data_IF_445988102593
#
_entry.id   IF_445988102593
#
_cell.length_a   1.000
_cell.length_b   1.000
_cell.length_c   1.000
_cell.angle_alpha   90.00
_cell.angle_beta   90.00
_cell.angle_gamma   90.00
#
_symmetry.space_group_name_H-M   'P 1'
#
loop_
_entity.id
_entity.type
_entity.pdbx_description
1 polymer ?
#
# COMPACT_ATOMS: atom_id res chain seq x y z
N UNK A 1 7.84 4.87 10.40
CA UNK A 1 7.47 6.12 8.93
C UNK A 1 6.40 6.19 9.26
N UNK A 2 5.18 5.40 9.31
CA UNK A 2 3.31 5.11 9.25
C UNK A 2 3.05 5.85 10.77
N UNK A 3 3.96 5.42 12.03
CA UNK A 3 3.61 5.58 12.96
C UNK A 3 3.59 7.00 13.80
N UNK A 4 4.47 8.20 12.73
CA UNK A 4 4.55 9.50 13.02
C UNK A 4 3.43 9.63 12.32
N UNK A 5 2.34 9.39 11.54
CA UNK A 5 2.18 9.89 10.72
C UNK A 5 0.43 9.98 11.32
N UNK A 6 0.52 8.34 11.92
CA UNK A 6 -1.35 8.25 12.77
C UNK A 6 -1.17 8.87 14.05
N UNK A 7 0.21 8.93 14.49
CA UNK A 7 0.38 9.66 16.21
C UNK A 7 -0.22 11.49 15.58
N UNK A 8 0.98 11.70 14.73
CA UNK A 8 -0.10 13.63 14.70
C UNK A 8 -1.63 13.33 13.87
N UNK A 9 -2.22 12.59 13.04
CA UNK A 9 -3.79 12.92 12.42
C UNK A 9 -4.37 12.41 14.32
N UNK A 10 -3.96 11.42 14.78
CA UNK A 10 -4.79 11.20 15.66
C UNK A 10 -4.74 12.25 16.77
N UNK A 11 -3.65 12.78 16.87
CA UNK A 11 -3.91 14.42 17.76
C UNK A 11 -4.30 15.07 17.47
N UNK A 12 -4.49 15.18 16.09
CA UNK A 12 -5.44 16.36 15.37
C UNK A 12 -7.06 15.95 16.03
N UNK A 13 -7.41 14.85 15.21
CA UNK A 13 -8.76 13.95 15.51
C UNK A 13 -9.27 14.29 16.99
N UNK A 14 -8.17 14.01 17.82
CA UNK A 14 -8.75 14.24 19.16
C UNK A 14 -8.99 15.61 19.38
N UNK A 15 -8.06 16.10 19.41
CA UNK A 15 -8.38 18.39 19.33
C UNK A 15 -9.57 18.60 19.39
N UNK A 16 -9.74 18.14 17.72
CA UNK A 16 -11.35 18.77 16.93
C UNK A 16 -12.52 18.10 17.64
N UNK A 17 -12.45 16.78 17.94
CA UNK A 17 -13.18 15.76 18.72
C UNK A 17 -13.82 16.73 19.92
N UNK A 18 -13.17 17.30 21.08
CA UNK A 18 -13.16 17.48 21.75
C UNK A 18 -13.91 19.09 21.93
N UNK A 19 -13.50 19.71 20.52
CA UNK A 19 -13.98 21.00 20.32
C UNK A 19 -15.78 20.82 20.64
N UNK A 20 -16.73 21.45 21.64
CA UNK A 20 -17.88 21.39 21.78
C UNK A 20 -18.52 22.39 20.29
N UNK A 21 -17.98 23.20 20.10
CA UNK A 21 -18.44 23.69 18.20
C UNK A 21 -16.90 23.73 17.80
N UNK A 22 -17.36 24.31 16.57
CA UNK A 22 -15.95 24.50 15.44
C UNK A 22 -16.82 25.73 14.63
N UNK A 23 -16.30 26.53 15.10
CA UNK A 23 -16.49 27.77 14.01
C UNK A 23 -15.16 27.39 12.84
N UNK A 24 -15.48 27.96 11.79
CA UNK A 24 -14.62 28.24 10.59
C UNK A 24 -13.25 28.59 10.69
N UNK A 25 -12.72 29.59 11.43
CA UNK A 25 -11.31 29.44 11.63
C UNK A 25 -10.73 28.30 12.45
N UNK A 26 -11.37 27.63 13.14
CA UNK A 26 -11.10 26.03 13.71
C UNK A 26 -10.72 25.14 13.29
N UNK A 27 -11.75 25.51 12.16
CA UNK A 27 -11.98 23.98 11.18
C UNK A 27 -10.33 24.40 9.74
N UNK A 28 -10.08 25.74 9.56
CA UNK A 28 -9.07 26.31 8.94
C UNK A 28 -7.95 25.60 9.48
N UNK A 29 -7.51 25.98 10.59
CA UNK A 29 -6.62 25.65 11.55
C UNK A 29 -5.89 23.96 11.27
N UNK A 30 -7.61 22.88 12.12
CA UNK A 30 -7.29 21.75 11.41
C UNK A 30 -6.63 21.68 10.39
N UNK A 31 -7.41 22.09 8.79
CA UNK A 31 -6.83 21.69 7.88
C UNK A 31 -5.97 21.84 7.70
N UNK A 32 -4.76 23.11 7.64
CA UNK A 32 -3.71 23.32 8.10
C UNK A 32 -2.26 22.22 8.70
N UNK A 33 -2.75 21.99 9.93
CA UNK A 33 -2.70 20.71 10.90
C UNK A 33 -2.01 19.60 9.93
N UNK A 34 -3.19 19.37 9.13
CA UNK A 34 -3.43 17.97 8.61
C UNK A 34 -2.80 17.96 7.33
N UNK A 35 -2.76 19.25 6.35
CA UNK A 35 -1.77 19.50 5.61
C UNK A 35 -0.54 19.51 5.77
N UNK A 36 0.24 20.05 7.12
CA UNK A 36 1.43 19.92 7.25
C UNK A 36 1.84 18.48 7.66
N UNK A 37 0.65 17.47 8.49
CA UNK A 37 1.39 16.16 8.78
C UNK A 37 1.69 15.28 7.51
N UNK A 38 0.84 15.46 6.81
CA UNK A 38 0.94 14.80 5.24
C UNK A 38 2.24 15.38 4.33
N UNK A 39 2.34 16.64 4.31
CA UNK A 39 3.92 17.20 3.87
C UNK A 39 4.96 16.57 4.58
N UNK A 40 5.24 16.34 6.17
CA UNK A 40 5.81 15.61 6.75
C UNK A 40 5.77 14.24 7.00
N UNK A 41 4.82 13.62 6.33
CA UNK A 41 4.78 12.06 5.37
C UNK A 41 5.45 11.59 4.41
N UNK A 42 5.86 12.66 3.64
CA UNK A 42 6.28 12.54 2.17
C UNK A 42 5.31 12.76 1.02
N UNK A 43 4.15 12.92 1.53
CA UNK A 43 3.17 13.19 0.44
C UNK A 43 3.41 14.47 -0.64
N UNK A 44 3.35 14.02 -1.68
CA UNK A 44 3.55 15.19 -3.09
C UNK A 44 2.13 16.07 -2.83
N UNK A 45 2.83 17.48 -2.91
CA UNK A 45 2.39 18.36 -2.42
C UNK A 45 1.46 18.47 -3.45
N UNK A 46 1.03 18.66 -4.83
CA UNK A 46 -0.20 18.24 -5.42
C UNK A 46 -1.49 17.53 -5.14
N UNK A 47 -0.98 16.40 -4.74
CA UNK A 47 -2.33 15.77 -3.89
C UNK A 47 -2.95 16.23 -2.24
N UNK A 48 -1.52 16.68 -2.01
CA UNK A 48 -2.04 17.15 -0.32
C UNK A 48 -2.73 18.68 -0.83
N UNK A 49 -2.24 19.38 -2.22
CA UNK A 49 -3.31 20.99 -2.52
C UNK A 49 -4.74 20.15 -2.71
N UNK A 50 -4.70 19.40 -3.65
CA UNK A 50 -5.81 18.59 -3.94
C UNK A 50 -6.49 17.62 -3.03
N UNK A 51 -6.59 17.55 -2.01
CA UNK A 51 -6.81 17.00 -0.97
C UNK A 51 -7.65 18.08 0.25
N UNK A 52 -6.88 18.93 0.07
CA UNK A 52 -7.37 20.12 1.04
C UNK A 52 -8.58 21.23 0.45
N UNK A 53 -7.91 20.93 -0.76
CA UNK A 53 -9.14 21.65 -1.76
C UNK A 53 -10.75 21.39 -1.85
N UNK A 54 -10.65 19.66 -1.90
CA UNK A 54 -11.68 18.39 -2.11
C UNK A 54 -13.08 19.07 -0.61
N UNK A 55 -11.65 18.95 0.29
CA UNK A 55 -12.23 18.69 2.40
C UNK A 55 -12.46 20.62 2.26
N UNK A 56 -12.34 21.22 1.91
CA UNK A 56 -13.00 22.63 2.63
C UNK A 56 -13.93 23.16 2.30
N UNK A 57 -14.35 22.90 0.94
CA UNK A 57 -15.99 23.67 0.82
C UNK A 57 -17.26 21.79 1.89
N UNK A 58 -16.79 20.70 1.81
CA UNK A 58 -17.40 19.88 2.61
C UNK A 58 -17.06 20.24 3.96
N UNK A 59 -16.24 20.93 4.93
CA UNK A 59 -15.92 21.24 6.61
C UNK A 59 -16.42 22.32 6.82
N UNK A 60 -16.27 23.38 5.91
CA UNK A 60 -17.30 24.48 6.25
C UNK A 60 -18.67 24.63 6.16
N UNK A 61 -19.46 24.16 5.54
CA UNK A 61 -20.51 23.89 5.38
C UNK A 61 -21.36 23.90 6.39
N UNK A 62 -22.90 24.63 6.57
CA UNK A 62 -23.90 24.76 7.56
C UNK A 62 -24.20 23.64 8.32
N UNK A 63 -24.52 22.44 7.53
CA UNK A 63 -24.58 20.96 8.22
C UNK A 63 -23.83 20.92 9.26
N UNK A 64 -22.49 20.95 8.89
CA UNK A 64 -21.46 20.89 10.02
C UNK A 64 -21.16 21.81 11.31
N UNK A 65 -21.18 22.80 11.24
CA UNK A 65 -21.43 24.08 11.92
C UNK A 65 -22.27 23.81 12.85
N UNK A 66 -23.76 23.40 12.77
CA UNK A 66 -24.98 23.34 12.87
C UNK A 66 -25.39 22.02 13.81
N UNK A 67 -24.37 20.93 13.76
CA UNK A 67 -24.50 19.99 14.03
C UNK A 67 -24.03 19.39 15.86
N UNK A 68 -24.81 18.35 16.29
CA UNK A 68 -24.38 18.02 17.91
C UNK A 68 -22.95 17.94 18.23
N UNK A 69 -22.30 17.33 17.12
CA UNK A 69 -20.72 16.61 16.95
C UNK A 69 -20.14 17.32 16.02
N UNK A 70 -19.74 18.25 15.37
CA UNK A 70 -19.22 18.63 14.44
C UNK A 70 -17.45 18.44 14.71
N UNK A 71 -17.04 17.90 15.09
CA UNK A 71 -15.56 17.69 15.13
C UNK A 71 -15.46 15.80 14.78
N UNK A 72 -16.78 15.48 15.24
CA UNK A 72 -16.47 14.38 14.67
C UNK A 72 -17.33 13.94 13.18
N UNK A 73 -18.03 14.66 12.69
CA UNK A 73 -17.86 15.28 11.10
C UNK A 73 -17.02 15.36 10.23
N UNK A 74 -16.19 16.30 10.98
CA UNK A 74 -14.82 16.67 10.32
C UNK A 74 -13.99 15.47 10.20
N UNK A 75 -13.78 14.49 11.19
CA UNK A 75 -12.89 13.38 11.35
C UNK A 75 -13.18 12.80 10.35
N UNK A 76 -14.60 12.66 10.09
CA UNK A 76 -15.61 11.59 9.04
C UNK A 76 -15.44 12.00 7.66
N UNK A 77 -15.51 13.48 7.52
CA UNK A 77 -14.92 13.85 5.97
C UNK A 77 -13.34 13.59 5.73
N UNK A 78 -12.69 13.71 6.76
CA UNK A 78 -11.77 13.59 6.26
C UNK A 78 -10.94 12.41 5.90
N UNK A 79 -11.51 11.30 6.70
CA UNK A 79 -11.38 9.77 6.57
C UNK A 79 -11.86 9.44 5.33
N UNK A 80 -13.08 9.92 4.90
CA UNK A 80 -13.56 9.85 3.34
C UNK A 80 -12.96 10.17 2.63
N UNK A 81 -12.18 10.94 2.97
CA UNK A 81 -11.45 11.66 1.59
C UNK A 81 -10.11 10.84 1.73
N UNK A 82 -9.44 10.59 2.85
CA UNK A 82 -8.12 9.75 2.24
C UNK A 82 -8.18 8.89 2.03
N UNK A 83 -9.60 7.54 2.30
CA UNK A 83 -10.12 6.29 1.70
C UNK A 83 -10.35 6.67 -0.23
N UNK A 84 -10.69 7.76 -0.44
CA UNK A 84 -10.66 8.07 -1.71
C UNK A 84 -9.55 8.38 -2.03
N UNK A 85 -8.62 9.67 -2.00
CA UNK A 85 -7.10 9.17 -2.40
C UNK A 85 -6.36 8.05 -2.20
N UNK A 86 -7.10 7.04 -1.40
CA UNK A 86 -6.12 5.65 -1.43
C UNK A 86 -6.68 4.63 -2.53
N UNK A 87 -7.74 5.17 -3.43
CA UNK A 87 -8.32 4.17 -4.51
C UNK A 87 -9.93 3.92 -3.92
N UNK A 88 -10.03 4.22 -3.06
CA UNK A 88 -11.74 4.05 -2.66
C UNK A 88 -12.04 2.65 -2.90
N UNK A 89 -11.64 1.70 -3.53
CA UNK A 89 -12.17 0.52 -3.60
C UNK A 89 -10.99 -0.21 -4.09
N UNK A 90 -10.99 -1.49 -3.27
CA UNK A 90 -9.42 -2.61 -3.42
C UNK A 90 -9.75 -3.71 -4.88
N UNK A 91 -9.28 -3.38 -5.46
CA UNK A 91 -9.48 -3.78 -6.76
C UNK A 91 -8.58 -5.31 -6.61
N UNK A 92 -9.29 -6.03 -7.96
CA UNK A 92 -8.54 -7.77 -7.34
C UNK A 92 -7.42 -7.71 -8.71
N UNK A 93 -6.35 -8.71 -8.18
CA UNK A 93 -5.02 -8.66 -9.21
C UNK A 93 -5.79 -9.34 -10.51
N UNK A 94 -5.61 -8.88 -11.45
CA UNK A 94 -5.86 -9.40 -12.77
C UNK A 94 -4.46 -10.55 -13.52
N UNK A 95 -4.99 -11.76 -13.20
CA UNK A 95 -4.45 -12.78 -13.74
C UNK A 95 -5.12 -13.71 -15.03
N UNK A 96 -5.69 -12.66 -15.41
CA UNK A 96 -6.28 -12.63 -17.18
C UNK A 96 -5.67 -12.81 -18.26
N UNK A 97 -4.12 -13.61 -18.35
CA UNK A 97 -2.99 -12.90 -18.83
C UNK A 97 -2.86 -14.64 -19.37
N UNK A 98 -2.24 -14.79 -20.31
CA UNK A 98 -1.43 -15.54 -21.49
C UNK A 98 -0.51 -16.64 -20.26
N UNK A 99 -0.78 -18.10 -19.70
CA UNK A 99 0.15 -18.53 -18.59
C UNK A 99 1.85 -18.07 -19.33
N UNK A 100 2.62 -17.96 -18.27
CA UNK A 100 2.79 -17.58 -17.13
C UNK A 100 1.92 -16.33 -16.92
N UNK A 101 0.94 -15.99 -15.98
CA UNK A 101 0.83 -14.37 -15.62
C UNK A 101 1.99 -14.18 -15.14
N UNK A 102 2.57 -13.23 -15.29
CA UNK A 102 3.98 -12.81 -14.21
C UNK A 102 3.79 -11.52 -13.76
N UNK A 103 3.74 -11.43 -12.92
CA UNK A 103 4.09 -10.27 -11.86
C UNK A 103 5.37 -9.65 -11.12
N UNK A 104 5.79 -8.25 -11.27
CA UNK A 104 7.20 -7.66 -10.96
C UNK A 104 7.03 -6.95 -10.17
N UNK A 105 7.43 -7.34 -8.57
CA UNK A 105 7.50 -6.40 -7.53
C UNK A 105 8.95 -5.85 -7.65
N UNK A 106 8.50 -4.40 -7.73
CA UNK A 106 9.85 -3.43 -8.10
C UNK A 106 9.67 -2.42 -6.94
N UNK A 107 10.93 -1.92 -6.41
CA UNK A 107 11.07 -0.73 -4.94
C UNK A 107 12.22 -0.91 -4.70
N UNK A 108 12.79 0.00 -3.44
CA UNK A 108 13.50 0.14 -2.89
C UNK A 108 14.30 -0.94 -1.72
N UNK A 109 15.30 -0.99 -1.65
CA UNK A 109 15.61 -1.65 -0.87
C UNK A 109 15.37 -1.97 0.79
N UNK A 110 14.81 -2.69 1.50
CA UNK A 110 14.01 -2.15 2.84
C UNK A 110 12.16 -2.53 2.56
N UNK A 111 12.07 -1.93 1.18
CA UNK A 111 10.26 -1.88 1.24
C UNK A 111 9.11 -2.73 1.29
N UNK A 112 9.79 -4.25 1.69
CA UNK A 112 9.27 -5.12 1.96
C UNK A 112 8.59 -6.20 0.80
N UNK A 113 9.50 -5.59 -0.54
CA UNK A 113 9.04 -6.51 -1.19
C UNK A 113 8.91 -8.59 -1.55
N UNK A 114 9.67 -9.01 -0.38
CA UNK A 114 10.21 -10.38 -0.22
C UNK A 114 8.99 -10.20 0.45
N UNK A 115 8.80 -9.99 1.37
CA UNK A 115 7.60 -10.48 2.58
C UNK A 115 6.43 -9.86 1.74
N UNK A 116 5.89 -9.06 0.74
CA UNK A 116 4.77 -8.82 -0.08
C UNK A 116 4.10 -10.15 -0.99
N UNK A 117 5.43 -10.51 -1.60
CA UNK A 117 5.89 -11.46 -2.61
C UNK A 117 5.36 -13.03 -2.27
N UNK A 118 5.41 -13.65 -1.10
CA UNK A 118 4.79 -14.52 0.01
C UNK A 118 3.54 -14.13 0.34
N UNK A 119 3.51 -13.30 0.69
CA UNK A 119 1.78 -12.98 1.65
C UNK A 119 0.96 -12.86 -0.17
N UNK A 120 1.23 -12.30 -1.41
CA UNK A 120 0.76 -12.54 -2.63
C UNK A 120 0.34 -13.68 -3.04
N UNK A 121 1.82 -14.61 -3.26
CA UNK A 121 1.69 -15.80 -3.65
C UNK A 121 0.30 -16.84 -2.73
N UNK A 122 0.85 -16.99 -1.21
CA UNK A 122 -0.75 -17.18 -0.73
C UNK A 122 -1.83 -17.17 -0.91
N UNK A 123 -1.89 -15.34 -1.03
CA UNK A 123 -3.52 -14.93 -1.16
C UNK A 123 -3.51 -15.93 -2.84
N UNK A 124 -2.88 -15.78 -3.70
CA UNK A 124 -3.46 -16.56 -5.20
C UNK A 124 -3.66 -18.07 -5.14
N UNK A 125 -2.73 -18.49 -4.14
CA UNK A 125 -3.18 -19.93 -4.20
C UNK A 125 -4.45 -20.17 -3.30
N UNK A 126 -5.01 -19.24 -2.44
CA UNK A 126 -6.25 -19.21 -1.81
C UNK A 126 -7.41 -19.22 -1.99
N UNK A 127 -7.35 -18.12 -3.23
CA UNK A 127 -8.42 -17.45 -3.42
C UNK A 127 -8.63 -17.36 -5.05
N UNK A 128 -7.72 -17.85 -5.76
CA UNK A 128 -7.52 -17.81 -7.26
C UNK A 128 -7.27 -19.61 -7.50
N UNK A 129 -6.84 -20.15 -6.48
CA UNK A 129 -6.67 -21.94 -6.96
C UNK A 129 -5.30 -22.26 -7.94
N UNK A 130 -4.54 -20.81 -7.85
CA UNK A 130 -3.66 -21.42 -9.17
C UNK A 130 -1.93 -21.53 -8.66
N UNK A 131 -1.61 -22.08 -8.93
CA UNK A 131 -0.05 -22.38 -8.56
C UNK A 131 0.96 -21.10 -8.85
N UNK A 132 1.63 -20.72 -7.93
CA UNK A 132 2.64 -19.98 -8.18
C UNK A 132 4.14 -20.12 -7.84
N UNK A 133 4.87 -19.88 -8.99
CA UNK A 133 6.00 -20.09 -8.47
C UNK A 133 6.74 -18.44 -8.41
N UNK A 134 7.56 -18.61 -7.17
CA UNK A 134 8.52 -17.21 -6.73
C UNK A 134 9.80 -17.15 -6.96
N UNK A 135 10.35 -15.93 -7.64
CA UNK A 135 11.33 -15.98 -7.88
C UNK A 135 12.30 -14.75 -7.58
N UNK A 136 13.86 -14.90 -7.28
CA UNK A 136 14.51 -13.62 -6.94
C UNK A 136 15.07 -13.32 -8.23
N UNK A 137 15.23 -12.19 -8.56
CA UNK A 137 16.03 -11.69 -9.19
C UNK A 137 17.34 -11.04 -9.18
N UNK A 138 17.46 -11.03 -7.48
CA UNK A 138 18.56 -10.32 -6.67
C UNK A 138 19.82 -11.12 -6.54
N UNK A 139 20.22 -11.88 -7.40
CA UNK A 139 21.31 -12.48 -8.00
C UNK A 139 22.70 -11.93 -7.47
N UNK A 140 22.47 -10.56 -7.32
CA UNK A 140 23.85 -9.80 -6.70
C UNK A 140 24.00 -9.77 -5.17
N UNK A 141 23.03 -10.20 -4.63
CA UNK A 141 22.91 -10.34 -2.84
C UNK A 141 22.67 -11.61 -2.17
N UNK A 142 23.27 -12.51 -2.20
CA UNK A 142 22.67 -14.13 -2.13
C UNK A 142 21.83 -14.38 -0.41
N UNK A 143 22.26 -12.82 -0.02
CA UNK A 143 21.48 -13.34 1.33
C UNK A 143 20.00 -13.27 0.82
N UNK A 144 19.42 -12.54 -0.22
CA UNK A 144 18.40 -11.98 -0.16
C UNK A 144 17.72 -13.35 -1.19
N UNK A 145 18.15 -14.05 -1.95
CA UNK A 145 17.78 -15.41 -2.32
C UNK A 145 17.30 -16.47 -1.53
N UNK A 146 18.40 -16.52 -0.45
CA UNK A 146 17.90 -17.13 0.70
C UNK A 146 16.72 -16.95 1.36
N UNK A 147 17.28 -15.69 2.09
CA UNK A 147 15.54 -14.90 2.57
C UNK A 147 14.34 -15.38 1.95
N UNK A 148 14.27 -15.39 0.46
CA UNK A 148 12.98 -15.87 -0.21
C UNK A 148 13.08 -17.14 -0.26
N UNK A 149 13.90 -18.24 -0.08
CA UNK A 149 13.95 -19.25 -0.44
C UNK A 149 13.29 -19.79 1.22
N UNK A 150 14.09 -19.02 2.35
CA UNK A 150 13.42 -19.85 3.73
C UNK A 150 12.08 -19.14 3.86
N UNK A 151 11.29 -18.30 3.59
CA UNK A 151 10.18 -17.74 4.07
C UNK A 151 8.96 -18.33 2.96
N UNK A 152 9.55 -19.21 1.78
CA UNK A 152 9.15 -19.98 1.14
C UNK A 152 8.33 -21.24 1.22
N UNK A 153 9.88 -21.94 2.05
CA UNK A 153 9.47 -23.45 2.50
C UNK A 153 8.94 -23.20 4.05
N UNK A 154 8.95 -21.97 4.71
CA UNK A 154 8.00 -21.59 5.65
C UNK A 154 6.63 -21.77 5.51
N UNK A 155 6.46 -21.39 4.21
CA UNK A 155 4.92 -20.99 3.96
C UNK A 155 4.20 -22.40 3.01
N UNK A 156 5.07 -23.48 2.67
CA UNK A 156 4.42 -24.27 1.48
C UNK A 156 4.47 -23.44 0.07
N UNK A 157 5.41 -22.41 -0.12
CA UNK A 157 5.13 -21.94 -1.51
C UNK A 157 6.55 -22.72 -2.42
N UNK A 158 5.93 -22.51 -3.70
CA UNK A 158 7.21 -22.96 -4.70
C UNK A 158 8.34 -21.81 -4.47
N UNK A 159 9.33 -22.08 -5.05
CA UNK A 159 10.61 -21.05 -5.08
C UNK A 159 11.81 -22.28 -5.94
N UNK A 160 11.87 -20.81 -7.30
CA UNK A 160 12.93 -21.23 -8.33
C UNK A 160 14.02 -21.55 -7.03
N UNK A 161 14.39 -22.80 -7.72
CA UNK A 161 16.17 -23.53 -6.74
C UNK A 161 17.25 -22.04 -7.43
N UNK A 162 17.91 -21.69 -6.36
CA UNK A 162 18.94 -21.10 -6.29
C UNK A 162 20.42 -21.53 -7.12
N UNK A 163 20.44 -20.79 -8.08
CA UNK A 163 21.37 -21.45 -9.02
C UNK A 163 22.66 -20.02 -9.13
N UNK A 164 24.23 -20.28 -8.57
CA UNK A 164 25.22 -19.72 -8.59
C UNK A 164 25.47 -19.38 -9.76
N UNK A 165 25.98 -17.69 -9.38
CA UNK A 165 26.23 -16.95 -11.12
C UNK A 165 25.56 -16.69 -12.09
N UNK A 166 24.12 -17.08 -11.91
CA UNK A 166 23.22 -17.26 -13.02
C UNK A 166 22.60 -15.71 -13.26
N UNK A 167 22.77 -15.12 -14.32
CA UNK A 167 21.85 -13.81 -14.66
C UNK A 167 20.90 -13.53 -14.45
N UNK A 168 20.06 -12.50 -14.15
CA UNK A 168 18.55 -12.38 -13.47
C UNK A 168 17.91 -12.53 -14.71
N UNK A 169 18.16 -12.56 -16.30
CA UNK A 169 17.84 -12.98 -17.69
C UNK A 169 17.63 -14.32 -18.00
N UNK A 170 18.58 -15.24 -17.35
CA UNK A 170 18.28 -16.67 -17.19
C UNK A 170 17.57 -17.52 -16.27
N UNK A 171 17.09 -16.50 -15.14
CA UNK A 171 16.07 -16.94 -14.05
C UNK A 171 14.65 -16.68 -14.90
N UNK A 172 14.79 -15.33 -15.64
CA UNK A 172 13.18 -15.17 -16.49
C UNK A 172 13.06 -16.41 -17.65
N UNK A 173 13.95 -16.84 -18.42
CA UNK A 173 14.19 -17.18 -19.46
C UNK A 173 13.82 -19.08 -18.89
N UNK A 174 14.13 -19.26 -18.04
CA UNK A 174 13.89 -20.71 -16.61
C UNK A 174 12.28 -20.75 -16.05
N UNK A 175 11.82 -19.59 -16.10
CA UNK A 175 10.43 -19.55 -15.55
C UNK A 175 9.37 -19.38 -17.04
N UNK A 176 9.67 -18.73 -18.12
CA UNK A 176 8.98 -19.34 -19.47
C UNK A 176 8.69 -20.40 -20.00
N UNK A 177 9.50 -21.36 -19.12
CA UNK A 177 9.53 -22.96 -20.04
C UNK A 177 8.79 -23.55 -19.16
N UNK A 178 8.60 -23.30 -17.94
CA UNK A 178 7.42 -23.80 -16.61
C UNK A 178 5.96 -24.06 -17.46
N UNK A 179 5.77 -25.53 -16.77
CA UNK A 179 4.36 -25.85 -17.41
C UNK A 179 3.19 -25.07 -16.93
N UNK A 180 2.56 -24.71 -18.24
CA UNK A 180 1.18 -23.75 -18.61
C UNK A 180 0.47 -23.29 -17.62
N UNK A 181 0.35 -24.28 -16.20
CA UNK A 181 -0.62 -23.63 -15.20
C UNK A 181 0.06 -22.52 -13.96
N UNK A 182 1.18 -22.31 -14.35
CA UNK A 182 2.21 -21.69 -12.97
C UNK A 182 2.39 -20.21 -13.54
N UNK A 183 1.59 -19.41 -12.48
CA UNK A 183 1.39 -17.83 -12.43
C UNK A 183 3.40 -17.60 -11.57
N UNK A 184 4.08 -16.99 -12.22
CA UNK A 184 5.20 -16.29 -11.49
C UNK A 184 5.00 -15.59 -11.15
N UNK A 185 5.86 -15.06 -9.71
CA UNK A 185 6.00 -14.00 -9.09
C UNK A 185 7.43 -13.61 -9.27
N UNK A 186 7.92 -12.48 -9.75
CA UNK A 186 8.58 -11.86 -9.71
C UNK A 186 9.19 -10.93 -8.77
N UNK A 187 10.52 -10.83 -8.21
CA UNK A 187 10.70 -10.31 -6.93
C UNK A 187 12.34 -9.51 -7.53
N UNK A 188 12.13 -8.28 -8.32
CA UNK A 188 13.09 -7.13 -8.35
C UNK A 188 13.93 -6.29 -7.17
#
# INVERSE_FOLDING_TARGET
MFENLTNKLEGIFNKLKKAPSLNEAQVETGLKEIRQALLAADVALPVVKKFIEDIKPKAIGQEIIRSTSPGQMLVKIVYDQLVQVLGGKSEEINLKAAPPASILLVGLQGSGKTTTAVKLAKNIEKNFKKKVLLVSLDVYRPAAQEQLKVLCEKNNLNVLPIIKDQLPIDCLLYTSDAPDDTPCVDIG
#
